data_IF_798271330395
#
_entry.id   IF_798271330395
#
_cell.length_a   1.000
_cell.length_b   1.000
_cell.length_c   1.000
_cell.angle_alpha   90.00
_cell.angle_beta   90.00
_cell.angle_gamma   90.00
#
_symmetry.space_group_name_H-M   'P 1'
#
loop_
_entity.id
_entity.type
_entity.pdbx_description
1 polymer ?
#
# COMPACT_ATOMS: atom_id res chain seq x y z
N UNK A 1 -11.44 -3.31 -6.61
CA UNK A 1 -11.43 -4.10 -5.62
C UNK A 1 -10.25 -3.38 -4.54
N UNK A 2 -9.10 -3.45 -4.90
CA UNK A 2 -8.04 -2.82 -4.20
C UNK A 2 -8.15 -1.46 -3.49
N UNK A 3 -8.40 -0.87 -4.09
CA UNK A 3 -8.44 0.78 -3.53
C UNK A 3 -9.93 1.29 -2.79
N UNK A 4 -10.71 0.59 -3.35
CA UNK A 4 -12.12 0.34 -2.89
C UNK A 4 -12.01 -0.33 -1.16
N UNK A 5 -11.61 -1.38 -1.00
CA UNK A 5 -10.93 -1.72 0.53
C UNK A 5 -10.31 -0.85 1.33
N UNK A 6 -9.16 -0.16 0.20
CA UNK A 6 -8.61 0.86 1.19
C UNK A 6 -9.83 2.13 1.89
N UNK A 7 -10.32 2.31 0.80
CA UNK A 7 -11.41 3.64 1.28
C UNK A 7 -12.31 3.41 2.39
N UNK A 8 -12.66 2.07 2.41
CA UNK A 8 -13.18 1.71 3.20
C UNK A 8 -12.64 1.00 4.62
N UNK A 9 -11.13 1.21 4.64
CA UNK A 9 -10.39 1.10 6.07
C UNK A 9 -10.77 2.22 6.88
N UNK A 10 -10.55 3.38 5.62
CA UNK A 10 -10.06 4.77 6.76
C UNK A 10 -11.41 5.67 6.92
N UNK A 11 -12.62 4.97 6.60
CA UNK A 11 -14.25 5.44 6.42
C UNK A 11 -13.71 7.35 5.39
N UNK A 12 -13.36 7.01 3.81
CA UNK A 12 -12.71 7.88 3.28
C UNK A 12 -12.03 7.78 2.46
N UNK A 13 -11.68 8.70 1.74
CA UNK A 13 -10.68 8.61 0.44
C UNK A 13 -9.39 8.58 0.88
N UNK A 14 -8.69 7.42 0.15
CA UNK A 14 -7.58 6.51 0.65
C UNK A 14 -6.64 7.52 -0.27
N UNK A 15 -5.93 8.61 0.26
CA UNK A 15 -4.52 9.66 -0.53
C UNK A 15 -3.12 8.25 -0.48
N UNK A 16 -2.99 7.82 -1.71
CA UNK A 16 -1.74 6.90 -2.07
C UNK A 16 -0.88 7.20 -3.10
N UNK A 17 0.29 6.83 -3.03
CA UNK A 17 1.17 6.29 -4.10
C UNK A 17 1.63 5.41 -4.53
N UNK A 18 1.03 4.99 -5.95
CA UNK A 18 1.26 3.66 -6.52
C UNK A 18 2.42 3.26 -7.38
N UNK A 19 3.41 2.42 -6.88
CA UNK A 19 4.14 2.12 -7.90
C UNK A 19 4.41 0.97 -8.76
N UNK A 20 4.88 0.87 -9.72
CA UNK A 20 5.12 -0.40 -11.04
C UNK A 20 6.50 -0.46 -10.49
N UNK A 21 6.63 -1.59 -9.96
CA UNK A 21 8.08 -2.86 -9.78
C UNK A 21 8.15 -3.94 -11.17
N UNK A 22 8.63 -3.55 -12.08
CA UNK A 22 8.75 -4.27 -13.47
C UNK A 22 10.24 -4.51 -13.61
N UNK A 23 10.71 -5.47 -14.29
CA UNK A 23 12.37 -5.70 -14.62
C UNK A 23 12.35 -5.10 -15.30
N UNK A 24 13.91 -4.10 -15.36
CA UNK A 24 14.64 -3.16 -16.25
C UNK A 24 13.75 -3.78 -17.82
N UNK A 25 14.30 -3.00 -18.70
CA UNK A 25 13.93 -3.10 -19.98
C UNK A 25 15.56 -3.06 -21.13
N UNK A 26 16.55 -3.23 -20.44
CA UNK A 26 17.43 -3.36 -21.00
C UNK A 26 18.15 -3.85 -22.12
N UNK A 27 17.35 -5.31 -21.80
CA UNK A 27 17.32 -6.84 -22.65
C UNK A 27 18.73 -7.60 -22.58
N UNK A 28 18.38 -7.84 -20.59
CA UNK A 28 19.72 -8.61 -20.05
C UNK A 28 18.37 -9.76 -19.44
N UNK A 29 18.90 -10.59 -19.01
CA UNK A 29 17.86 -12.04 -18.18
C UNK A 29 17.55 -11.48 -16.70
N UNK A 30 16.10 -10.96 -16.58
CA UNK A 30 15.68 -10.93 -15.23
C UNK A 30 14.82 -11.82 -14.93
N UNK A 31 15.08 -13.32 -14.65
CA UNK A 31 14.42 -14.23 -14.72
C UNK A 31 13.75 -14.32 -13.38
N UNK A 32 14.44 -13.90 -12.51
CA UNK A 32 14.38 -14.21 -11.06
C UNK A 32 13.53 -12.60 -10.33
N UNK A 33 13.00 -12.02 -11.35
CA UNK A 33 12.23 -10.99 -11.02
C UNK A 33 10.58 -10.83 -11.34
N UNK A 34 9.92 -10.98 -10.67
CA UNK A 34 8.30 -10.63 -10.51
C UNK A 34 7.76 -9.39 -10.73
N UNK A 35 7.02 -9.10 -11.65
CA UNK A 35 6.25 -7.57 -11.84
C UNK A 35 5.41 -7.79 -10.20
N UNK A 36 5.32 -6.32 -10.10
CA UNK A 36 4.06 -6.38 -8.87
C UNK A 36 4.08 -4.70 -8.23
N UNK A 37 2.83 -4.36 -7.93
CA UNK A 37 2.59 -3.09 -7.93
C UNK A 37 2.26 -2.86 -6.45
N UNK A 38 2.93 -1.39 -6.06
CA UNK A 38 2.98 -1.21 -4.51
C UNK A 38 1.93 0.38 -4.42
N UNK A 39 1.46 0.05 -3.36
CA UNK A 39 0.80 1.15 -2.62
C UNK A 39 0.81 1.36 -1.61
N UNK A 40 1.42 2.97 -1.30
CA UNK A 40 1.66 3.50 0.00
C UNK A 40 1.15 4.20 0.46
N UNK A 41 -0.19 3.94 1.35
CA UNK A 41 -0.73 5.07 1.92
C UNK A 41 -0.02 6.27 3.33
N UNK A 42 -0.40 7.19 2.46
CA UNK A 42 -0.19 8.19 3.81
C UNK A 42 -1.22 8.55 5.20
N UNK A 43 -2.35 7.79 4.95
CA UNK A 43 -3.23 7.27 6.49
C UNK A 43 -2.79 6.66 7.20
N UNK A 44 -3.08 6.68 8.28
CA UNK A 44 -2.49 6.02 9.46
C UNK A 44 -3.69 5.66 10.47
N UNK A 45 -4.95 5.99 10.15
CA UNK A 45 -6.29 6.61 10.39
C UNK A 45 -6.90 7.27 10.17
N UNK A 46 -8.14 7.59 10.44
CA UNK A 46 -9.04 8.30 9.78
C UNK A 46 -8.66 9.60 10.08
N UNK A 47 -7.98 10.28 10.71
CA UNK A 47 -7.63 11.68 10.61
C UNK A 47 -5.98 11.97 10.95
N UNK A 48 -5.11 10.60 10.73
CA UNK A 48 -3.75 10.95 10.75
C UNK A 48 -3.18 10.88 10.04
N UNK A 49 -2.08 11.48 8.98
CA UNK A 49 -1.21 11.45 8.40
C UNK A 49 -0.07 10.96 8.78
N UNK A 50 0.63 9.97 7.81
CA UNK A 50 2.36 9.91 8.57
C UNK A 50 2.36 10.54 7.37
N UNK A 51 4.18 11.51 7.84
CA UNK A 51 5.03 12.35 7.19
C UNK A 51 6.15 11.39 7.32
N UNK A 52 6.86 11.37 6.31
CA UNK A 52 8.19 10.88 6.63
C UNK A 52 9.09 11.88 7.04
N UNK A 53 9.61 11.50 8.05
CA UNK A 53 10.83 12.48 8.73
C UNK A 53 11.91 12.06 9.17
N UNK A 54 12.22 12.57 9.55
CA UNK A 54 13.95 12.37 9.94
C UNK A 54 14.58 10.77 9.41
N UNK A 55 14.14 10.03 10.83
CA UNK A 55 14.15 8.56 10.67
C UNK A 55 14.04 7.95 9.03
N UNK A 56 12.94 8.63 8.07
CA UNK A 56 12.85 7.58 7.19
C UNK A 56 13.86 8.27 6.15
N UNK A 57 13.93 10.08 5.65
CA UNK A 57 13.84 11.07 4.86
C UNK A 57 15.55 10.83 5.16
N UNK A 58 16.11 10.98 6.17
CA UNK A 58 17.42 11.06 6.62
C UNK A 58 18.35 9.93 6.85
N UNK A 59 17.57 8.77 7.67
CA UNK A 59 18.15 7.33 7.86
C UNK A 59 17.98 6.67 7.17
N UNK A 60 16.77 6.57 6.19
CA UNK A 60 16.71 5.12 5.56
C UNK A 60 16.12 4.36 6.11
N UNK A 61 15.79 4.72 7.32
CA UNK A 61 14.69 3.34 8.24
C UNK A 61 13.02 3.83 8.71
N UNK A 62 12.43 3.09 8.73
CA UNK A 62 10.62 3.14 8.12
C UNK A 62 10.62 2.33 9.50
N UNK A 63 9.43 3.54 10.31
CA UNK A 63 9.19 2.86 11.48
C UNK A 63 7.64 2.95 11.36
N UNK A 64 6.65 2.03 11.75
CA UNK A 64 5.19 2.07 11.84
C UNK A 64 4.82 1.51 13.19
N UNK A 65 3.57 1.87 13.39
CA UNK A 65 2.93 2.20 14.86
C UNK A 65 1.71 0.81 14.60
N UNK A 66 1.73 0.56 13.06
CA UNK A 66 0.95 -0.50 13.28
C UNK A 66 1.43 -1.69 12.57
N UNK A 67 0.87 -2.76 12.97
CA UNK A 67 1.33 -4.55 12.30
C UNK A 67 0.84 -4.84 10.71
N UNK A 68 1.45 -5.01 10.28
CA UNK A 68 0.70 -5.61 9.01
C UNK A 68 0.07 -7.00 8.77
N UNK A 69 0.07 -8.06 9.91
CA UNK A 69 -0.84 -9.38 10.10
C UNK A 69 -2.45 -7.81 10.38
N UNK A 70 -2.45 -7.41 11.50
CA UNK A 70 -3.43 -7.38 11.74
C UNK A 70 -4.50 -6.11 10.98
N UNK A 71 -3.60 -5.21 9.78
CA UNK A 71 -3.52 -4.33 8.68
C UNK A 71 -4.60 -5.08 7.27
N UNK A 72 -3.88 -6.20 7.37
CA UNK A 72 -4.56 -7.24 6.49
C UNK A 72 -5.67 -7.82 7.04
N UNK A 73 -5.98 -8.36 8.03
CA UNK A 73 -7.17 -9.11 8.82
C UNK A 73 -8.25 -7.91 8.49
N UNK A 74 -8.12 -6.57 8.95
CA UNK A 74 -9.00 -5.61 8.79
C UNK A 74 -9.08 -5.27 6.99
N UNK A 75 -8.19 -5.04 6.58
CA UNK A 75 -8.60 -5.11 5.16
C UNK A 75 -9.36 -5.77 4.33
N UNK A 76 -9.11 -7.43 4.58
CA UNK A 76 -9.85 -8.21 4.42
C UNK A 76 -11.46 -7.93 4.88
N UNK A 77 -11.67 -7.81 6.01
CA UNK A 77 -12.74 -6.94 6.32
C UNK A 77 -13.81 -6.49 6.08
N UNK A 78 -13.04 -5.43 5.07
CA UNK A 78 -13.60 -4.22 4.55
C UNK A 78 -14.80 -4.96 3.24
N UNK A 79 -15.55 -4.92 3.26
CA UNK A 79 -16.97 -5.07 2.06
C UNK A 79 -16.49 -3.65 1.26
N UNK A 80 -16.75 -4.27 -0.03
CA UNK A 80 -16.47 -3.86 -1.26
C UNK A 80 -18.15 -3.73 -1.88
N UNK A 81 -18.57 -2.51 -2.68
CA UNK A 81 -19.95 -3.02 -2.93
C UNK A 81 -19.83 -3.23 -4.62
N UNK A 82 -18.62 -4.40 -5.03
CA UNK A 82 -18.27 -4.67 -6.45
C UNK A 82 -18.50 -6.83 -6.31
N UNK A 83 -19.63 -6.69 -7.24
CA UNK A 83 -19.60 -8.38 -7.30
C UNK A 83 -18.21 -8.76 -7.37
N UNK A 84 -18.16 -10.01 -7.44
CA UNK A 84 -16.68 -10.64 -7.95
C UNK A 84 -16.76 -10.62 -9.09
N UNK A 85 -15.25 -10.29 -9.71
CA UNK A 85 -15.66 -10.33 -11.25
C UNK A 85 -15.45 -11.91 -11.76
N UNK A 86 -16.67 -12.14 -12.38
CA UNK A 86 -16.36 -13.28 -13.74
C UNK A 86 -15.18 -14.49 -13.69
#
# INVERSE_FOLDING_TARGET
VVLQKYDGLFDGEFPYMMVFHQAPVDGKDYNYYHFHVEFYSVKRGKDKVKYLAGVESGAGSFILDLSPERMAQDLRGVKTGLEPAE
#
